data_IF_560259656604
#
_entry.id   IF_560259656604
#
_cell.length_a   1.000
_cell.length_b   1.000
_cell.length_c   1.000
_cell.angle_alpha   90.00
_cell.angle_beta   90.00
_cell.angle_gamma   90.00
#
_symmetry.space_group_name_H-M   'P 1'
#
loop_
_entity.id
_entity.type
_entity.pdbx_description
1 polymer ?
#
# COMPACT_ATOMS: atom_id res chain seq x y z
N UNK A 1 -30.87 -35.66 -14.52
CA UNK A 1 -30.41 -34.02 -14.61
C UNK A 1 -29.01 -33.44 -14.37
N UNK A 2 -28.29 -33.30 -14.88
CA UNK A 2 -26.51 -32.52 -14.50
C UNK A 2 -26.85 -31.39 -14.41
N UNK A 3 -26.62 -30.95 -13.58
CA UNK A 3 -25.91 -29.38 -12.70
C UNK A 3 -25.18 -28.37 -13.58
N UNK A 4 -25.19 -27.85 -14.06
CA UNK A 4 -24.44 -27.01 -15.02
C UNK A 4 -24.14 -25.77 -14.32
N UNK A 5 -22.95 -26.49 -13.35
CA UNK A 5 -22.07 -25.26 -12.47
C UNK A 5 -21.27 -24.83 -13.50
N UNK A 6 -21.08 -23.45 -13.47
CA UNK A 6 -19.89 -22.72 -13.99
C UNK A 6 -18.55 -22.89 -13.16
N UNK A 7 -17.36 -23.20 -13.89
CA UNK A 7 -16.38 -23.77 -13.70
C UNK A 7 -15.99 -24.92 -12.48
N UNK A 8 -17.24 -25.72 -12.45
CA UNK A 8 -17.81 -26.99 -11.32
C UNK A 8 -17.17 -26.56 -9.87
N UNK A 9 -18.03 -25.13 -9.43
CA UNK A 9 -17.56 -24.18 -8.68
C UNK A 9 -16.55 -23.95 -8.01
N UNK A 10 -15.54 -24.15 -8.32
CA UNK A 10 -14.30 -24.18 -8.87
C UNK A 10 -13.77 -22.15 -8.75
N UNK A 11 -13.74 -21.56 -8.24
CA UNK A 11 -12.89 -20.46 -8.33
C UNK A 11 -11.23 -20.10 -8.11
N UNK A 12 -10.41 -20.00 -9.57
CA UNK A 12 -8.86 -19.52 -9.13
C UNK A 12 -8.89 -18.25 -9.03
N UNK A 13 -8.54 -17.79 -7.28
CA UNK A 13 -8.00 -16.49 -7.35
C UNK A 13 -7.08 -16.23 -7.75
N UNK A 14 -6.11 -15.84 -8.79
CA UNK A 14 -4.73 -15.14 -8.83
C UNK A 14 -4.47 -13.75 -7.90
N UNK A 15 -4.24 -14.02 -6.79
CA UNK A 15 -4.05 -13.17 -5.56
C UNK A 15 -2.43 -13.44 -5.12
N UNK A 16 -1.67 -12.00 -4.41
CA UNK A 16 -0.98 -12.71 -3.80
C UNK A 16 -1.74 -13.15 -2.33
N UNK A 17 -1.70 -14.14 -1.78
CA UNK A 17 -2.23 -14.88 -0.51
C UNK A 17 -1.05 -14.70 0.61
N UNK A 18 0.22 -14.98 0.25
CA UNK A 18 1.15 -14.47 1.21
C UNK A 18 2.32 -13.75 0.80
N UNK A 19 2.92 -13.01 1.86
CA UNK A 19 4.51 -12.08 1.18
C UNK A 19 5.59 -13.27 0.32
N UNK A 20 6.66 -12.65 0.37
CA UNK A 20 7.83 -13.46 -0.60
C UNK A 20 8.41 -13.87 0.77
N UNK A 21 8.43 -13.25 2.13
CA UNK A 21 9.72 -13.25 2.79
C UNK A 21 8.28 -13.84 4.36
N UNK A 22 9.29 -14.52 5.06
CA UNK A 22 8.74 -15.29 6.31
C UNK A 22 8.70 -14.44 7.07
N UNK A 23 8.40 -13.09 7.07
CA UNK A 23 8.69 -12.13 8.27
C UNK A 23 7.70 -12.25 9.69
N UNK A 24 7.90 -12.35 10.42
CA UNK A 24 6.98 -12.48 11.58
C UNK A 24 6.08 -11.70 12.42
N UNK A 25 6.53 -10.41 11.98
CA UNK A 25 6.09 -8.88 12.18
C UNK A 25 4.88 -8.59 11.00
N UNK A 26 4.96 -9.42 10.20
CA UNK A 26 3.85 -8.80 9.33
C UNK A 26 2.46 -9.55 9.05
N UNK A 27 2.67 -10.81 10.18
CA UNK A 27 1.59 -11.83 10.22
C UNK A 27 0.61 -11.17 11.53
N UNK A 28 1.43 -10.81 12.47
CA UNK A 28 0.51 -9.88 13.40
C UNK A 28 0.10 -8.69 13.71
N UNK A 29 0.29 -7.73 12.34
CA UNK A 29 -0.51 -6.46 12.04
C UNK A 29 -1.96 -6.84 11.40
N UNK A 30 -2.53 -8.07 11.21
CA UNK A 30 -3.49 -8.12 10.47
C UNK A 30 -5.38 -7.41 11.03
N UNK A 31 -5.33 -6.63 12.31
CA UNK A 31 -6.35 -6.49 13.18
C UNK A 31 -7.27 -5.18 12.73
N UNK A 32 -7.07 -4.40 11.82
CA UNK A 32 -7.25 -3.37 11.41
C UNK A 32 -7.80 -3.51 9.99
N UNK A 33 -8.91 -2.40 9.48
CA UNK A 33 -9.04 -1.98 7.60
C UNK A 33 -8.08 -1.50 7.71
N UNK A 34 -7.41 -0.93 7.93
CA UNK A 34 -6.29 0.33 7.47
C UNK A 34 -5.23 -1.00 7.32
N UNK A 35 -4.99 -1.57 7.91
CA UNK A 35 -3.65 -2.58 7.93
C UNK A 35 -4.22 -3.59 6.93
N UNK A 36 -5.48 -4.43 6.65
CA UNK A 36 -5.34 -5.30 5.66
C UNK A 36 -4.91 -4.11 4.15
N UNK A 37 -5.43 -3.15 4.03
CA UNK A 37 -4.56 -2.21 2.98
C UNK A 37 -3.21 -2.58 2.72
N UNK A 38 -2.55 -1.74 3.81
CA UNK A 38 -0.82 -1.80 3.67
C UNK A 38 -0.33 -2.97 4.16
N UNK A 39 -0.92 -4.18 4.36
CA UNK A 39 -0.71 -5.60 3.92
C UNK A 39 -0.88 -5.53 2.72
N UNK A 40 -1.70 -5.72 2.00
CA UNK A 40 -1.98 -6.24 0.28
C UNK A 40 -1.54 -4.96 -0.34
N UNK A 41 -0.55 -3.47 -0.04
CA UNK A 41 0.64 -3.08 -0.81
C UNK A 41 1.83 -3.77 -0.03
N UNK A 42 2.06 -3.95 1.31
CA UNK A 42 3.23 -4.81 1.01
C UNK A 42 3.54 -6.06 0.21
N UNK A 43 2.54 -6.89 -0.30
CA UNK A 43 2.62 -8.28 -0.59
C UNK A 43 2.62 -7.52 -2.28
N UNK A 44 2.48 -6.53 -2.65
CA UNK A 44 2.54 -5.78 -4.19
C UNK A 44 4.28 -6.25 -4.38
N UNK A 45 4.24 -6.39 -5.65
CA UNK A 45 6.15 -6.47 -6.77
C UNK A 45 6.38 -5.34 -6.03
N UNK A 46 7.95 -4.98 -6.16
CA UNK A 46 8.40 -3.53 -6.11
C UNK A 46 8.28 -2.60 -7.63
N UNK A 47 7.43 -3.67 -8.71
CA UNK A 47 7.06 -2.85 -9.87
C UNK A 47 5.68 -2.13 -9.74
N UNK A 48 5.02 -2.82 -8.84
CA UNK A 48 3.98 -2.09 -8.28
C UNK A 48 3.78 -1.02 -7.51
N UNK A 49 4.93 -0.90 -7.01
CA UNK A 49 5.51 0.04 -5.72
C UNK A 49 5.70 1.41 -6.45
N UNK A 50 5.01 2.05 -7.12
CA UNK A 50 5.90 3.00 -7.68
C UNK A 50 6.48 4.28 -6.39
N UNK A 51 7.45 4.69 -7.30
CA UNK A 51 7.66 6.08 -6.26
C UNK A 51 7.03 7.18 -6.15
N UNK A 52 6.65 7.95 -4.92
CA UNK A 52 5.71 8.85 -5.05
C UNK A 52 6.74 10.48 -4.30
N UNK A 53 7.06 11.16 -5.12
CA UNK A 53 7.31 13.00 -5.21
C UNK A 53 6.84 13.46 -4.08
N UNK A 54 7.92 14.25 -3.19
CA UNK A 54 7.44 15.05 -2.31
C UNK A 54 6.22 16.21 -3.12
N UNK A 55 6.22 16.85 -4.22
CA UNK A 55 5.74 17.47 -4.98
C UNK A 55 3.96 17.10 -5.18
N UNK A 56 3.80 15.85 -5.16
CA UNK A 56 2.49 15.15 -5.48
C UNK A 56 2.18 14.90 -3.82
N UNK A 57 3.20 14.83 -3.20
CA UNK A 57 2.68 14.33 -1.51
C UNK A 57 1.88 15.90 -1.28
N UNK A 58 2.68 16.67 -1.22
CA UNK A 58 1.90 18.43 -0.97
C UNK A 58 0.71 18.19 -1.61
N UNK A 59 0.49 18.01 -2.80
CA UNK A 59 -0.86 18.36 -3.67
C UNK A 59 -1.95 17.30 -2.81
N UNK A 60 -1.69 16.50 -2.57
CA UNK A 60 -2.43 15.43 -1.67
C UNK A 60 -3.02 15.86 -0.66
N UNK A 61 -2.11 17.01 0.25
CA UNK A 61 -2.24 17.03 1.51
C UNK A 61 -3.23 18.51 1.94
N UNK A 62 -3.03 19.32 0.33
CA UNK A 62 -4.16 20.72 0.46
C UNK A 62 -5.37 19.86 1.13
N UNK A 63 -5.77 21.30 1.87
CA UNK A 63 -7.43 20.77 2.37
C UNK A 63 -7.27 19.72 4.08
N UNK A 64 -6.25 19.33 3.79
CA UNK A 64 -6.06 18.07 5.45
C UNK A 64 -4.84 18.28 6.22
N UNK A 65 -5.11 19.40 6.31
CA UNK A 65 -4.05 19.80 7.53
C UNK A 65 -3.95 19.12 8.73
N UNK A 66 -5.09 18.58 9.62
CA UNK A 66 -4.80 17.69 10.63
C UNK A 66 -4.79 16.34 10.71
N UNK A 67 -4.33 15.42 9.44
CA UNK A 67 -4.54 13.80 8.88
C UNK A 67 -2.90 13.59 8.79
N UNK A 68 -2.07 12.61 9.26
CA UNK A 68 -0.92 12.19 8.78
C UNK A 68 -1.00 11.04 7.75
N UNK A 69 -0.29 11.38 6.67
CA UNK A 69 -0.22 10.79 5.01
C UNK A 69 0.89 9.27 5.98
N UNK A 70 0.21 8.40 5.04
CA UNK A 70 0.86 7.27 5.27
C UNK A 70 1.26 6.81 4.00
N UNK A 71 2.88 6.55 3.73
CA UNK A 71 2.91 6.40 2.35
C UNK A 71 3.45 4.95 2.12
N UNK A 72 3.14 3.82 1.50
CA UNK A 72 3.91 2.47 1.74
C UNK A 72 4.48 2.25 0.38
N UNK A 73 5.66 2.98 0.16
CA UNK A 73 6.95 2.78 -1.20
C UNK A 73 7.61 3.89 -0.82
N UNK A 74 8.82 3.80 -1.60
CA UNK A 74 9.89 5.12 -1.52
C UNK A 74 9.28 6.25 -2.21
N UNK A 75 9.17 7.61 -1.15
CA UNK A 75 9.39 8.66 -1.31
C UNK A 75 10.34 9.35 -1.62
N UNK A 76 10.44 10.35 -2.79
CA UNK A 76 11.33 10.72 -3.94
C UNK A 76 11.70 12.52 -3.27
N UNK A 77 12.50 12.78 -3.44
CA UNK A 77 13.27 13.92 -3.09
C UNK A 77 12.55 15.01 -4.52
N UNK A 78 12.05 15.73 -4.00
CA UNK A 78 11.91 16.67 -5.71
C UNK A 78 12.65 18.19 -5.41
N UNK A 79 13.98 18.54 -6.04
CA UNK A 79 14.61 19.84 -5.86
C UNK A 79 13.81 20.96 -6.14
N UNK A 80 12.61 21.23 -6.52
CA UNK A 80 12.05 22.27 -6.73
C UNK A 80 10.88 22.78 -5.94
N UNK A 81 10.75 21.42 -4.85
CA UNK A 81 10.51 22.21 -3.64
C UNK A 81 10.83 22.18 -2.82
N UNK A 82 10.58 23.92 -2.37
CA UNK A 82 11.58 24.92 -1.79
C UNK A 82 11.37 25.03 -0.28
N UNK A 83 9.71 25.08 -0.25
CA UNK A 83 9.18 24.96 1.24
C UNK A 83 7.99 23.51 1.49
N UNK A 84 8.94 23.09 2.48
CA UNK A 84 8.04 21.65 3.20
C UNK A 84 7.21 22.18 4.29
N UNK A 85 6.02 22.43 4.22
CA UNK A 85 5.33 22.45 5.68
C UNK A 85 4.71 21.30 6.29
N UNK A 86 5.41 21.39 8.11
CA UNK A 86 5.46 20.11 8.54
C UNK A 86 4.71 18.82 8.17
N UNK A 87 4.85 17.83 7.59
CA UNK A 87 5.19 16.32 7.11
C UNK A 87 5.20 15.57 8.25
N UNK A 88 3.86 15.18 8.73
CA UNK A 88 3.80 13.62 9.45
C UNK A 88 3.77 12.61 8.35
N UNK A 89 5.27 11.90 7.75
CA UNK A 89 5.37 10.66 6.55
C UNK A 89 5.57 9.80 7.35
N UNK A 90 4.88 8.35 7.53
CA UNK A 90 5.50 7.23 7.76
C UNK A 90 5.38 6.63 6.64
N UNK A 91 7.37 6.12 6.04
CA UNK A 91 7.23 5.43 5.06
C UNK A 91 7.87 4.14 5.42
N UNK A 92 6.90 2.88 4.86
CA UNK A 92 7.79 1.27 5.04
C UNK A 92 8.41 1.15 4.21
N UNK A 93 9.77 1.58 4.24
CA UNK A 93 10.92 0.65 3.24
C UNK A 93 11.09 -0.79 3.47
N UNK A 94 10.74 -1.64 2.48
CA UNK A 94 10.92 -3.08 2.11
C UNK A 94 11.80 -2.95 0.92
#
# INVERSE_FOLDING_TARGET
>A
MGINVVARGKSKKMKHIAPRFDDIYLELLAESKLNAVVLKCLFMSKVNKAPLSLSRLIKYRQGKDNKIDVVVGIVTSDIRVYEVLQLKVTTLMS
#
